data_IF_840179796448
#
_entry.id   IF_840179796448
#
_cell.length_a   1.000
_cell.length_b   1.000
_cell.length_c   1.000
_cell.angle_alpha   90.00
_cell.angle_beta   90.00
_cell.angle_gamma   90.00
#
_symmetry.space_group_name_H-M   'P 1'
#
loop_
_entity.id
_entity.type
_entity.pdbx_description
1 polymer ?
#
# COMPACT_ATOMS: atom_id res chain seq x y z
N UNK A 1 -21.50 15.65 -3.74
CA UNK A 1 -20.18 15.45 -3.46
C UNK A 1 -19.87 14.37 -2.93
N UNK A 2 -19.06 13.62 -3.52
CA UNK A 2 -18.67 12.19 -2.99
C UNK A 2 -17.92 12.43 -2.22
N UNK A 3 -18.64 11.84 -0.55
CA UNK A 3 -18.16 11.56 0.58
C UNK A 3 -16.85 10.69 0.93
N UNK A 4 -15.89 11.29 1.66
CA UNK A 4 -14.50 11.50 1.73
C UNK A 4 -14.94 10.01 2.66
N UNK A 5 -14.08 8.37 2.77
CA UNK A 5 -14.22 7.91 3.73
C UNK A 5 -13.65 7.91 4.87
N UNK A 6 -14.19 7.97 6.29
CA UNK A 6 -13.33 7.84 7.55
C UNK A 6 -11.81 7.57 7.19
N UNK A 7 -10.47 7.84 7.61
CA UNK A 7 -9.49 7.19 7.87
C UNK A 7 -9.38 6.54 8.08
N UNK A 8 -10.30 5.90 9.37
CA UNK A 8 -9.99 4.36 10.19
C UNK A 8 -10.69 3.38 8.78
N UNK A 9 -11.24 3.64 8.00
CA UNK A 9 -11.61 3.07 6.73
C UNK A 9 -10.45 2.38 6.18
N UNK A 10 -9.65 3.86 5.77
CA UNK A 10 -8.78 4.15 4.83
C UNK A 10 -7.52 2.72 5.01
N UNK A 11 -7.19 3.13 6.11
CA UNK A 11 -6.26 2.68 7.16
C UNK A 11 -6.51 0.55 6.99
N UNK A 12 -7.45 0.36 7.55
CA UNK A 12 -8.19 -0.66 7.27
C UNK A 12 -8.15 -1.23 5.99
N UNK A 13 -8.46 -0.87 5.17
CA UNK A 13 -8.17 -0.88 3.26
C UNK A 13 -6.55 -0.95 2.98
N UNK A 14 -5.68 -0.69 3.63
CA UNK A 14 -4.64 -0.82 3.17
C UNK A 14 -4.04 -1.82 3.75
N UNK A 15 -4.41 -2.35 4.97
CA UNK A 15 -4.23 -3.10 5.99
C UNK A 15 -4.82 -4.47 5.44
N UNK A 16 -5.85 -4.47 4.72
CA UNK A 16 -6.41 -5.68 3.74
C UNK A 16 -5.55 -5.46 2.34
N UNK A 17 -4.92 -4.59 1.41
CA UNK A 17 -4.13 -4.56 0.95
C UNK A 17 -2.59 -5.24 1.34
N UNK A 18 -2.10 -4.93 2.24
CA UNK A 18 -0.79 -5.23 2.53
C UNK A 18 -0.91 -6.74 2.91
N UNK A 19 -2.16 -7.38 3.47
CA UNK A 19 -2.34 -8.74 4.08
C UNK A 19 -2.47 -9.82 2.10
N UNK A 20 -3.42 -9.11 1.60
CA UNK A 20 -3.29 -9.53 -0.29
C UNK A 20 -1.92 -9.83 -0.85
N UNK A 21 -0.93 -8.88 -0.71
CA UNK A 21 0.49 -8.32 -0.51
C UNK A 21 1.33 -9.99 -0.11
N UNK A 22 1.31 -9.86 1.11
CA UNK A 22 1.93 -10.98 1.86
C UNK A 22 1.51 -12.38 1.59
N UNK A 23 0.37 -12.50 1.18
CA UNK A 23 -0.52 -13.86 0.65
C UNK A 23 0.00 -14.12 -0.43
N UNK A 24 0.55 -13.00 -1.86
CA UNK A 24 1.32 -13.09 -2.79
C UNK A 24 2.27 -13.65 -2.61
N UNK A 25 3.05 -12.95 -2.10
CA UNK A 25 4.52 -13.30 -2.07
C UNK A 25 4.76 -14.51 -1.40
N UNK A 26 4.00 -15.31 -0.79
CA UNK A 26 4.13 -17.26 -0.47
C UNK A 26 3.80 -17.56 -1.49
N UNK A 27 3.00 -17.33 -2.83
CA UNK A 27 3.26 -17.80 -4.15
C UNK A 27 4.59 -17.75 -4.96
N UNK A 28 4.71 -19.51 -5.35
CA UNK A 28 5.98 -19.22 -6.10
C UNK A 28 6.13 -18.49 -7.79
N UNK A 29 5.08 -18.00 -8.13
CA UNK A 29 4.45 -17.14 -8.94
C UNK A 29 3.35 -16.50 -9.14
N UNK A 30 3.81 -15.02 -8.59
CA UNK A 30 2.73 -14.14 -8.35
C UNK A 30 2.13 -13.44 -9.67
N UNK A 31 1.31 -13.53 -10.01
CA UNK A 31 0.47 -12.93 -11.63
C UNK A 31 1.06 -11.25 -11.49
N UNK A 32 1.42 -10.78 -12.64
CA UNK A 32 1.81 -9.43 -12.69
C UNK A 32 0.75 -8.43 -12.63
N UNK A 33 -0.75 -8.83 -13.09
CA UNK A 33 -2.17 -8.52 -12.95
C UNK A 33 -2.65 -8.17 -11.72
N UNK A 34 -2.52 -9.23 -10.46
CA UNK A 34 -2.36 -9.23 -9.35
C UNK A 34 -1.98 -8.03 -8.21
N UNK A 35 -0.82 -8.04 -8.76
CA UNK A 35 0.37 -7.19 -8.17
C UNK A 35 0.25 -5.51 -8.55
N UNK A 36 -0.61 -5.30 -10.13
CA UNK A 36 -0.59 -3.68 -10.56
C UNK A 36 -2.44 -3.47 -9.83
N UNK A 37 -2.84 -4.35 -9.42
CA UNK A 37 -4.37 -4.08 -9.01
C UNK A 37 -4.30 -3.60 -7.77
N UNK A 38 -3.97 -4.19 -7.05
CA UNK A 38 -3.26 -4.27 -5.61
C UNK A 38 -2.53 -2.94 -5.17
N UNK A 39 -1.73 -2.94 -5.67
CA UNK A 39 -0.70 -1.48 -6.55
C UNK A 39 -1.80 -0.05 -6.13
N UNK A 40 -2.88 -0.35 -7.42
CA UNK A 40 -3.60 0.85 -7.40
C UNK A 40 -4.76 1.14 -6.40
N UNK A 41 -5.07 -0.48 -5.58
CA UNK A 41 -5.93 0.37 -4.70
C UNK A 41 -5.52 0.63 -3.71
N UNK A 42 -4.23 0.35 -3.28
CA UNK A 42 -3.60 1.23 -2.52
C UNK A 42 -2.70 2.35 -2.83
N UNK A 43 -2.45 2.87 -3.84
CA UNK A 43 -2.40 4.27 -4.15
C UNK A 43 -3.47 5.40 -3.97
N UNK A 44 -5.21 4.34 -4.49
CA UNK A 44 -5.83 5.17 -3.90
C UNK A 44 -6.65 5.63 -2.73
N UNK A 45 -6.16 4.73 -1.92
CA UNK A 45 -5.96 4.48 -0.59
C UNK A 45 -5.32 5.80 -0.01
N UNK A 46 -3.96 5.92 -0.16
CA UNK A 46 -2.91 6.48 0.34
C UNK A 46 -3.48 8.54 -0.10
N UNK A 47 -3.89 8.18 -1.89
CA UNK A 47 -4.29 9.57 -1.94
C UNK A 47 -5.37 10.57 -1.36
N UNK A 48 -6.24 9.62 -0.72
CA UNK A 48 -7.29 9.95 0.11
C UNK A 48 -6.87 10.52 1.60
N UNK A 49 -5.49 9.44 1.73
CA UNK A 49 -5.15 9.78 3.18
C UNK A 49 -4.19 10.97 3.00
N UNK A 50 -3.75 11.49 1.96
CA UNK A 50 -2.96 13.09 1.85
C UNK A 50 -3.86 14.25 2.35
N UNK A 51 -4.93 14.00 2.58
CA UNK A 51 -6.07 14.91 2.52
C UNK A 51 -6.14 15.50 3.76
N UNK A 52 -5.75 14.04 5.29
CA UNK A 52 -5.30 14.53 6.49
C UNK A 52 -3.50 14.57 6.42
N UNK A 53 -2.83 13.79 5.91
CA UNK A 53 -1.54 13.45 6.21
C UNK A 53 -0.99 13.88 5.57
N UNK A 54 -1.50 14.95 4.56
CA UNK A 54 -0.35 16.02 3.84
C UNK A 54 0.83 15.89 4.52
N UNK A 55 2.40 15.32 3.49
CA UNK A 55 3.78 16.13 4.08
C UNK A 55 4.07 15.43 4.97
N UNK A 56 2.95 14.32 5.43
CA UNK A 56 4.18 13.10 6.28
C UNK A 56 4.95 12.25 5.52
N UNK A 57 6.01 12.05 6.12
CA UNK A 57 6.92 12.02 5.36
C UNK A 57 7.06 9.85 5.15
N UNK A 58 6.25 9.32 5.87
CA UNK A 58 6.07 8.19 5.24
C UNK A 58 5.05 7.71 4.56
N UNK A 59 3.56 8.52 4.70
CA UNK A 59 2.63 8.44 3.34
C UNK A 59 3.62 8.62 1.82
N UNK A 60 4.85 9.80 2.12
CA UNK A 60 5.53 10.22 0.84
C UNK A 60 6.23 9.10 0.47
N UNK A 61 6.87 8.38 1.19
CA UNK A 61 7.32 6.83 1.02
C UNK A 61 6.73 6.03 0.58
N UNK A 62 5.73 5.64 1.08
CA UNK A 62 4.60 4.46 0.29
C UNK A 62 4.31 5.04 -1.12
N UNK A 63 3.84 6.27 -1.29
CA UNK A 63 3.56 6.68 -2.17
C UNK A 63 4.44 6.12 -3.37
N UNK A 64 5.65 6.63 -3.09
CA UNK A 64 6.91 6.78 -4.13
C UNK A 64 7.08 5.06 -4.23
N UNK A 65 7.10 4.64 -3.15
CA UNK A 65 7.66 2.73 -2.93
C UNK A 65 6.45 2.18 -3.98
N UNK A 66 5.20 2.10 -3.83
CA UNK A 66 4.47 1.98 -4.63
C UNK A 66 4.24 2.47 -6.45
N UNK A 67 4.30 3.71 -6.57
CA UNK A 67 5.12 4.09 -7.98
C UNK A 67 6.13 3.44 -8.60
N UNK A 68 7.39 3.26 -8.19
CA UNK A 68 8.23 1.83 -7.70
C UNK A 68 7.78 0.71 -8.38
N UNK A 69 7.13 -0.05 -8.00
CA UNK A 69 6.18 -0.98 -7.40
C UNK A 69 5.57 -1.22 -9.36
N UNK A 70 4.87 -0.20 -9.25
CA UNK A 70 4.17 -0.55 -10.69
C UNK A 70 5.15 -0.34 -12.06
N UNK A 71 6.18 0.27 -11.82
CA UNK A 71 7.60 0.66 -12.92
C UNK A 71 7.84 -0.47 -12.97
N UNK A 72 8.35 -1.51 -11.88
CA UNK A 72 8.81 -3.00 -12.07
C UNK A 72 7.93 -3.99 -12.46
N UNK A 73 6.81 -3.55 -12.24
CA UNK A 73 5.24 -4.82 -12.52
C UNK A 73 5.48 -5.00 -14.26
N UNK A 74 5.68 -3.23 -14.67
CA UNK A 74 5.68 -2.92 -16.37
C UNK A 74 7.29 -3.56 -17.36
N UNK A 75 8.16 -3.70 -15.97
CA UNK A 75 9.15 -4.08 -16.60
C UNK A 75 9.28 -5.49 -16.46
N UNK A 76 8.32 -6.36 -15.83
CA UNK A 76 8.07 -8.11 -16.00
C UNK A 76 9.14 -8.30 -15.01
N UNK A 77 8.81 -7.58 -14.08
CA UNK A 77 9.76 -8.23 -12.61
C UNK A 77 8.85 -8.15 -11.34
N UNK A 78 7.66 -9.58 -11.35
CA UNK A 78 6.83 -9.62 -10.52
C UNK A 78 7.27 -9.12 -9.08
N UNK A 79 8.42 -10.06 -8.86
CA UNK A 79 9.00 -10.37 -7.40
C UNK A 79 9.09 -8.95 -6.55
N UNK A 80 10.12 -8.54 -7.84
CA UNK A 80 10.40 -7.19 -7.08
C UNK A 80 9.82 -6.09 -6.86
N UNK A 81 8.14 -6.12 -7.75
CA UNK A 81 7.22 -5.09 -7.24
C UNK A 81 6.24 -5.63 -6.49
N UNK A 82 6.39 -6.81 -6.13
CA UNK A 82 5.57 -7.27 -5.01
C UNK A 82 6.06 -7.48 -3.38
N UNK A 83 7.85 -6.95 -3.82
CA UNK A 83 8.43 -7.17 -2.61
C UNK A 83 8.37 -5.74 -2.16
N UNK A 84 8.41 -4.37 -3.21
CA UNK A 84 8.75 -3.31 -3.15
C UNK A 84 7.47 -2.89 -2.83
N UNK A 85 6.29 -3.05 -2.79
CA UNK A 85 5.10 -2.98 -2.76
C UNK A 85 4.51 -3.16 -1.48
N UNK A 86 4.97 -4.34 -1.26
CA UNK A 86 4.46 -4.92 0.44
C UNK A 86 5.36 -4.38 1.01
N UNK A 87 6.71 -4.40 0.90
CA UNK A 87 7.54 -3.10 2.06
C UNK A 87 6.81 -1.88 2.50
N UNK A 88 7.23 -1.48 1.66
CA UNK A 88 6.67 0.05 1.64
C UNK A 88 5.46 0.26 2.13
N UNK A 89 4.19 -0.70 1.88
CA UNK A 89 3.25 -0.51 2.52
C UNK A 89 3.17 -0.84 4.04
N UNK A 90 3.68 -1.93 4.43
CA UNK A 90 4.13 -2.51 5.53
C UNK A 90 4.96 -1.51 6.24
N UNK A 91 5.86 -0.76 6.03
CA UNK A 91 6.24 0.45 6.68
C UNK A 91 5.54 1.63 7.10
N UNK A 92 4.58 2.07 6.05
CA UNK A 92 3.99 3.19 5.93
C UNK A 92 2.83 2.99 7.59
N UNK A 93 1.83 1.75 7.68
CA UNK A 93 0.96 1.17 8.17
C UNK A 93 1.81 0.80 9.53
N UNK A 94 3.19 0.62 9.80
CA UNK A 94 3.89 0.31 11.01
C UNK A 94 4.23 1.57 11.62
N UNK A 95 4.13 2.43 10.50
CA UNK A 95 4.44 3.58 11.00
C UNK A 95 3.38 4.57 11.81
N UNK A 96 1.91 4.46 11.01
CA UNK A 96 0.88 4.68 11.75
C UNK A 96 0.10 4.18 13.14
N UNK A 97 0.75 2.91 13.08
CA UNK A 97 0.94 2.25 14.33
C UNK A 97 1.37 3.11 15.57
N UNK A 98 2.63 3.47 15.31
CA UNK A 98 3.78 4.07 16.20
C UNK A 98 3.31 5.41 16.42
N UNK A 99 2.43 6.09 15.87
CA UNK A 99 2.06 7.49 16.01
C UNK A 99 0.57 7.14 16.89
N UNK A 100 -0.16 5.99 16.88
CA UNK A 100 -1.60 5.44 17.86
C UNK A 100 -2.61 5.73 16.58
N UNK A 101 -2.24 6.50 15.51
CA UNK A 101 -3.22 6.66 14.21
C UNK A 101 -3.83 5.52 13.46
N UNK A 102 -3.38 4.23 13.81
CA UNK A 102 -3.99 2.88 13.36
C UNK A 102 -3.32 1.63 14.24
N UNK A 103 -4.49 0.69 14.59
CA UNK A 103 -4.08 -0.34 15.68
C UNK A 103 -4.70 -1.73 14.89
N UNK A 104 -4.55 -1.70 13.66
CA UNK A 104 -4.91 -2.84 12.63
C UNK A 104 -3.61 -3.71 13.15
N UNK A 105 -4.27 -5.30 12.43
CA UNK A 105 -3.05 -6.26 12.43
C UNK A 105 -2.42 -6.46 10.67
N UNK A 106 -0.94 -6.88 11.13
CA UNK A 106 -0.09 -6.23 9.89
C UNK A 106 -0.10 -7.85 9.19
#
# INVERSE_FOLDING_TARGET
MAQIPPVEMLFQKLGEVNGKLAVLALKENPRLGQIGILVREAQVQLGLLEISHRGHPPLIAAEVGLLEAMMLAYNLRPGEALQTAQSNLHAYLESMRHTGEWEGSL
#
